data_IF_172699637112
#
_entry.id   IF_172699637112
#
_cell.length_a   1.000
_cell.length_b   1.000
_cell.length_c   1.000
_cell.angle_alpha   90.00
_cell.angle_beta   90.00
_cell.angle_gamma   90.00
#
_symmetry.space_group_name_H-M   'P 1'
#
loop_
_entity.id
_entity.type
_entity.pdbx_description
1 polymer ?
#
# COMPACT_ATOMS: atom_id res chain seq x y z
N UNK A 1 13.24 6.95 -23.46
CA UNK A 1 13.55 6.84 -22.10
C UNK A 1 15.56 7.23 -22.74
N UNK A 2 15.64 8.43 -22.32
CA UNK A 2 16.81 8.81 -22.37
C UNK A 2 17.75 8.42 -21.13
N UNK A 3 18.47 7.29 -22.11
CA UNK A 3 19.73 6.70 -21.30
C UNK A 3 20.52 7.71 -20.80
N UNK A 4 20.39 7.37 -19.06
CA UNK A 4 21.02 8.32 -18.22
C UNK A 4 22.85 7.85 -18.59
N UNK A 5 23.51 8.91 -18.63
CA UNK A 5 24.68 9.13 -18.62
C UNK A 5 25.64 9.36 -17.29
N UNK A 6 26.40 8.51 -16.73
CA UNK A 6 27.31 8.39 -15.66
C UNK A 6 27.72 10.11 -15.76
N UNK A 7 28.31 10.19 -14.71
CA UNK A 7 28.49 11.22 -14.45
C UNK A 7 30.10 11.21 -14.65
N UNK A 8 30.68 12.01 -15.13
CA UNK A 8 32.22 12.09 -15.77
C UNK A 8 33.79 11.28 -14.77
N UNK A 9 33.46 11.86 -13.54
CA UNK A 9 34.15 11.21 -12.31
C UNK A 9 33.89 9.76 -12.79
N UNK A 10 32.55 9.57 -12.08
CA UNK A 10 32.23 7.94 -12.09
C UNK A 10 32.83 6.97 -13.36
N UNK A 11 31.94 7.56 -14.43
CA UNK A 11 32.83 7.37 -15.60
C UNK A 11 34.04 6.68 -15.90
N UNK A 12 34.95 7.84 -15.20
CA UNK A 12 36.34 8.02 -15.23
C UNK A 12 36.56 6.05 -14.23
N UNK A 13 35.66 6.22 -13.21
CA UNK A 13 36.40 5.35 -12.13
C UNK A 13 35.98 3.51 -12.86
N UNK A 14 34.70 3.58 -13.52
CA UNK A 14 34.05 2.17 -13.88
C UNK A 14 35.60 1.97 -15.22
N UNK A 15 35.81 2.80 -16.24
CA UNK A 15 36.57 2.66 -16.71
C UNK A 15 38.02 2.00 -16.06
N UNK A 16 38.64 2.73 -15.56
CA UNK A 16 39.90 2.56 -15.14
C UNK A 16 39.92 0.88 -13.98
N UNK A 17 38.22 0.98 -13.46
CA UNK A 17 38.50 -0.43 -12.80
C UNK A 17 38.38 -1.63 -13.67
N UNK A 18 37.40 -1.88 -14.96
CA UNK A 18 37.66 -2.76 -16.21
C UNK A 18 39.11 -2.72 -16.24
N UNK A 19 39.83 -2.02 -16.59
CA UNK A 19 41.14 -1.84 -17.14
C UNK A 19 41.74 -2.84 -16.22
N UNK A 20 42.03 -2.53 -14.98
CA UNK A 20 42.73 -3.51 -13.77
C UNK A 20 42.19 -4.68 -13.98
N UNK A 21 41.18 -4.86 -14.07
CA UNK A 21 40.66 -6.49 -14.16
C UNK A 21 40.75 -6.91 -15.51
N UNK A 22 41.72 -6.04 -16.88
CA UNK A 22 41.92 -6.89 -18.24
C UNK A 22 41.17 -6.69 -18.89
N UNK A 23 39.79 -6.01 -18.67
CA UNK A 23 38.60 -5.45 -19.59
C UNK A 23 38.86 -3.92 -20.31
N UNK A 24 39.31 -3.84 -21.49
CA UNK A 24 39.15 -2.33 -22.16
C UNK A 24 37.87 -1.87 -22.57
N UNK A 25 37.04 -0.99 -22.01
CA UNK A 25 35.00 -0.85 -22.31
C UNK A 25 34.99 0.27 -23.03
N UNK A 26 33.95 0.49 -23.78
CA UNK A 26 33.23 2.00 -23.74
C UNK A 26 32.41 1.84 -23.30
N UNK A 27 31.65 2.83 -22.53
CA UNK A 27 30.92 3.11 -21.82
C UNK A 27 29.28 3.96 -22.54
N UNK A 28 28.23 3.38 -22.69
CA UNK A 28 27.22 3.62 -23.38
C UNK A 28 26.05 3.66 -22.10
N UNK A 29 25.77 4.85 -21.40
CA UNK A 29 24.66 4.98 -20.66
C UNK A 29 25.05 4.78 -19.47
N UNK A 30 24.27 3.36 -19.16
CA UNK A 30 24.18 2.20 -17.80
C UNK A 30 24.80 1.22 -17.87
N UNK A 31 25.48 0.94 -19.65
CA UNK A 31 26.17 -0.21 -20.08
C UNK A 31 27.48 0.09 -20.25
N UNK A 32 28.43 -0.85 -19.90
CA UNK A 32 29.64 -0.57 -20.51
C UNK A 32 30.02 -2.38 -21.44
N UNK A 33 30.37 -1.85 -22.46
CA UNK A 33 30.72 -2.72 -23.40
C UNK A 33 32.29 -3.00 -23.80
N UNK A 34 32.74 -4.42 -23.66
CA UNK A 34 34.54 -4.93 -24.06
C UNK A 34 34.80 -4.88 -25.60
N UNK A 35 35.93 -4.85 -25.52
CA UNK A 35 36.39 -4.98 -27.28
C UNK A 35 35.52 -6.58 -27.57
N UNK A 36 35.14 -7.06 -27.17
CA UNK A 36 34.92 -8.82 -27.53
C UNK A 36 33.09 -8.54 -27.54
N UNK A 37 32.42 -7.11 -27.47
CA UNK A 37 31.04 -7.35 -27.56
C UNK A 37 30.06 -7.86 -26.60
N UNK A 38 31.13 -8.02 -25.26
CA UNK A 38 30.24 -8.76 -24.33
C UNK A 38 29.90 -6.99 -23.27
N UNK A 39 28.54 -7.20 -22.90
CA UNK A 39 27.61 -5.94 -22.03
C UNK A 39 27.74 -6.42 -21.01
N UNK A 40 28.14 -5.23 -19.92
CA UNK A 40 28.41 -4.96 -18.49
C UNK A 40 26.85 -3.96 -17.59
N UNK A 41 26.10 -4.75 -17.38
CA UNK A 41 25.02 -3.56 -16.09
C UNK A 41 25.50 -3.13 -15.68
N UNK A 42 25.54 -1.62 -15.62
CA UNK A 42 25.96 -0.59 -14.73
C UNK A 42 24.64 -0.04 -13.85
N UNK A 43 23.40 -0.34 -14.08
CA UNK A 43 22.50 -0.05 -13.28
C UNK A 43 22.44 -0.13 -11.82
N UNK A 44 22.82 -1.07 -11.15
CA UNK A 44 23.20 -1.83 -9.79
C UNK A 44 24.33 -1.00 -9.02
N UNK A 45 25.33 -0.26 -9.85
CA UNK A 45 25.82 0.43 -9.36
C UNK A 45 25.86 1.89 -8.95
N UNK A 46 25.09 2.19 -9.56
CA UNK A 46 24.76 3.65 -9.10
C UNK A 46 23.25 3.18 -7.88
N UNK A 47 22.82 2.74 -7.95
CA UNK A 47 21.77 2.23 -7.01
C UNK A 47 23.28 1.69 -5.33
N UNK A 48 23.76 1.01 -5.89
CA UNK A 48 25.12 0.84 -4.32
C UNK A 48 25.77 2.09 -4.10
N UNK A 49 26.37 3.37 -4.96
CA UNK A 49 26.45 4.06 -4.51
C UNK A 49 26.05 5.20 -3.62
N UNK A 50 24.34 5.31 -4.47
CA UNK A 50 23.44 5.97 -3.69
C UNK A 50 22.92 5.29 -1.76
N UNK A 51 22.97 4.08 -2.09
CA UNK A 51 22.62 3.47 -0.70
C UNK A 51 23.72 3.34 -0.03
N UNK A 52 24.93 3.42 -0.15
CA UNK A 52 26.33 3.76 0.89
C UNK A 52 26.88 5.01 0.98
N UNK A 53 26.68 5.96 1.40
CA UNK A 53 27.30 7.05 1.06
C UNK A 53 28.19 7.22 2.00
N UNK A 54 28.41 6.42 3.43
CA UNK A 54 29.65 6.35 3.47
C UNK A 54 30.50 5.34 3.74
N UNK A 55 30.93 4.66 2.10
CA UNK A 55 31.89 3.87 1.37
C UNK A 55 32.43 5.07 0.07
N UNK A 56 33.92 5.25 -0.11
CA UNK A 56 34.52 5.69 -0.69
C UNK A 56 33.95 5.35 -2.23
N UNK A 57 33.43 5.77 -3.67
CA UNK A 57 32.81 5.11 -4.59
C UNK A 57 33.69 4.64 -5.26
N UNK A 58 34.74 4.38 -5.64
CA UNK A 58 36.20 4.22 -6.06
C UNK A 58 36.36 2.92 -5.44
N UNK A 59 35.85 2.61 -4.37
CA UNK A 59 36.11 1.13 -3.24
C UNK A 59 34.78 1.00 -4.17
N UNK A 60 33.45 1.04 -4.22
CA UNK A 60 32.57 0.38 -4.52
C UNK A 60 32.27 -0.04 -6.26
N UNK A 61 32.85 0.89 -6.90
CA UNK A 61 33.56 0.59 -8.33
C UNK A 61 34.24 -0.14 -8.81
N UNK A 62 35.08 -0.33 -7.81
CA UNK A 62 36.34 -1.22 -7.93
C UNK A 62 35.95 -2.96 -7.56
N UNK A 63 34.75 -2.85 -6.78
CA UNK A 63 34.10 -4.04 -5.61
C UNK A 63 33.55 -4.43 -6.92
N UNK A 64 32.50 -3.70 -7.28
CA UNK A 64 31.68 -4.30 -8.47
C UNK A 64 31.82 -4.67 -10.12
N UNK A 65 33.16 -3.13 -10.07
CA UNK A 65 33.31 -4.21 -11.66
C UNK A 65 34.10 -5.07 -11.65
N UNK A 66 35.27 -5.82 -10.15
CA UNK A 66 35.75 -7.25 -10.15
C UNK A 66 34.92 -8.36 -10.60
N UNK A 67 33.59 -7.62 -9.94
CA UNK A 67 32.77 -8.79 -9.69
C UNK A 67 31.66 -9.43 -10.95
N UNK A 68 31.63 -7.96 -11.88
CA UNK A 68 31.13 -8.32 -13.32
C UNK A 68 31.93 -8.81 -13.89
N UNK A 69 33.23 -8.61 -13.94
CA UNK A 69 34.40 -8.97 -14.86
C UNK A 69 34.55 -10.50 -14.49
N UNK A 70 34.05 -11.03 -13.05
CA UNK A 70 34.47 -11.82 -12.65
C UNK A 70 33.33 -12.93 -12.88
N UNK A 71 31.94 -12.33 -13.07
CA UNK A 71 30.70 -13.07 -13.62
C UNK A 71 30.93 -13.46 -14.96
N UNK A 72 31.46 -12.67 -16.21
CA UNK A 72 31.17 -12.78 -17.43
C UNK A 72 32.34 -13.37 -17.84
N UNK A 73 33.96 -13.82 -17.04
CA UNK A 73 35.15 -14.45 -17.19
C UNK A 73 35.21 -15.94 -16.35
N UNK A 74 34.43 -15.69 -15.94
CA UNK A 74 34.34 -17.37 -14.79
C UNK A 74 33.77 -18.02 -15.04
N UNK A 75 33.59 -19.35 -14.79
CA UNK A 75 32.37 -20.15 -14.93
C UNK A 75 31.04 -19.83 -14.69
N UNK A 76 30.40 -19.82 -15.57
CA UNK A 76 28.68 -19.36 -15.29
C UNK A 76 28.82 -19.83 -14.32
N UNK A 77 27.18 -19.06 -13.38
CA UNK A 77 26.45 -19.28 -12.40
C UNK A 77 26.16 -20.92 -12.27
N UNK A 78 26.14 -21.48 -13.79
CA UNK A 78 25.76 -23.39 -13.76
C UNK A 78 27.31 -24.14 -13.95
N UNK A 79 28.05 -23.54 -13.83
CA UNK A 79 29.45 -24.16 -14.07
C UNK A 79 29.96 -25.03 -12.37
N UNK A 80 29.09 -24.55 -11.36
CA UNK A 80 29.69 -25.05 -9.88
C UNK A 80 28.84 -25.80 -9.22
N UNK A 81 28.42 -26.63 -10.16
CA UNK A 81 27.75 -27.64 -10.17
C UNK A 81 26.82 -28.68 -10.91
N UNK A 82 26.08 -30.10 -10.56
CA UNK A 82 25.42 -30.60 -11.78
C UNK A 82 24.54 -29.79 -12.34
N UNK A 83 23.26 -29.98 -13.38
CA UNK A 83 22.35 -29.58 -13.71
C UNK A 83 21.28 -29.25 -12.86
N UNK A 84 21.30 -30.35 -12.07
CA UNK A 84 20.01 -30.53 -10.52
C UNK A 84 20.56 -29.62 -9.94
N UNK A 85 21.98 -29.10 -9.27
CA UNK A 85 22.44 -28.15 -8.48
C UNK A 85 21.79 -26.65 -8.81
N UNK A 86 21.95 -26.71 -10.39
CA UNK A 86 21.79 -25.84 -11.05
C UNK A 86 20.52 -24.81 -11.07
N UNK A 87 19.58 -26.33 -11.24
CA UNK A 87 17.98 -25.76 -11.16
C UNK A 87 17.15 -25.63 -9.77
N UNK A 88 18.08 -26.37 -8.64
CA UNK A 88 17.53 -26.07 -7.44
C UNK A 88 17.91 -24.53 -6.98
N UNK A 89 18.51 -23.82 -7.36
CA UNK A 89 19.09 -22.27 -7.40
C UNK A 89 18.79 -21.49 -7.94
N UNK A 90 17.54 -21.69 -8.71
CA UNK A 90 16.67 -21.02 -9.73
C UNK A 90 15.26 -20.17 -8.70
N UNK A 91 15.83 -18.83 -9.17
CA UNK A 91 14.44 -18.02 -8.84
C UNK A 91 14.29 -17.13 -10.21
N UNK A 92 12.52 -16.84 -9.71
CA UNK A 92 11.86 -16.13 -11.04
C UNK A 92 12.08 -14.87 -10.75
N UNK A 93 12.60 -13.93 -11.86
CA UNK A 93 13.06 -12.78 -11.66
C UNK A 93 12.07 -12.20 -12.42
N UNK A 94 11.43 -10.90 -12.11
CA UNK A 94 10.47 -10.33 -13.00
C UNK A 94 11.52 -8.89 -13.31
N UNK A 95 10.93 -8.60 -15.10
CA UNK A 95 11.83 -7.54 -15.44
C UNK A 95 10.93 -6.94 -16.86
N UNK A 96 10.87 -5.47 -16.59
CA UNK A 96 10.41 -5.25 -17.93
C UNK A 96 10.84 -5.81 -19.44
N UNK A 97 9.73 -5.66 -19.87
CA UNK A 97 10.58 -6.36 -21.43
C UNK A 97 11.54 -5.39 -22.04
N UNK A 98 11.89 -4.37 -22.19
CA UNK A 98 12.59 -3.84 -22.80
C UNK A 98 14.00 -3.70 -21.59
N UNK A 99 13.96 -4.38 -20.85
CA UNK A 99 15.34 -4.61 -20.02
C UNK A 99 16.42 -5.01 -20.88
N UNK A 100 16.04 -6.67 -21.76
CA UNK A 100 16.81 -6.99 -22.30
C UNK A 100 16.70 -6.75 -23.52
N UNK A 101 18.57 -6.82 -23.96
CA UNK A 101 18.75 -5.86 -25.59
C UNK A 101 18.22 -7.21 -26.56
N UNK A 102 18.21 -8.21 -26.60
CA UNK A 102 18.13 -9.53 -26.83
C UNK A 102 17.08 -10.68 -26.66
N UNK A 103 15.68 -10.10 -26.77
CA UNK A 103 14.48 -10.87 -26.11
C UNK A 103 14.45 -12.23 -27.07
N UNK A 104 15.10 -12.89 -27.61
CA UNK A 104 14.81 -14.14 -28.72
C UNK A 104 16.16 -14.66 -28.11
N UNK A 105 16.56 -14.46 -27.16
CA UNK A 105 17.71 -15.39 -26.34
C UNK A 105 17.00 -15.96 -25.15
N UNK A 106 15.61 -14.99 -25.35
CA UNK A 106 14.83 -16.10 -23.62
C UNK A 106 13.84 -16.21 -24.14
N UNK A 107 13.69 -17.53 -25.11
CA UNK A 107 11.96 -18.06 -25.50
C UNK A 107 11.07 -18.67 -24.27
N UNK A 108 11.93 -18.85 -23.09
CA UNK A 108 11.43 -19.05 -22.30
C UNK A 108 10.27 -18.36 -20.50
N UNK A 109 10.66 -16.96 -21.47
CA UNK A 109 10.36 -15.69 -20.48
C UNK A 109 8.65 -16.08 -20.81
N UNK A 110 7.98 -15.57 -19.62
CA UNK A 110 6.64 -15.43 -20.19
C UNK A 110 6.51 -13.75 -19.66
N UNK A 111 5.49 -13.37 -20.19
CA UNK A 111 4.68 -12.12 -19.93
C UNK A 111 3.39 -12.28 -19.28
N UNK A 112 3.75 -12.28 -17.86
CA UNK A 112 2.82 -12.05 -16.85
C UNK A 112 1.64 -11.16 -16.91
N UNK A 113 2.24 -9.63 -17.35
CA UNK A 113 1.27 -8.74 -17.62
C UNK A 113 1.71 -7.90 -18.37
N UNK A 114 1.01 -6.96 -19.10
CA UNK A 114 1.32 -5.92 -20.29
C UNK A 114 3.37 -5.64 -20.17
N UNK A 115 3.82 -5.61 -20.73
CA UNK A 115 5.48 -5.49 -20.56
C UNK A 115 5.91 -6.30 -19.82
N UNK A 116 5.60 -6.68 -18.80
CA UNK A 116 6.63 -7.67 -17.51
C UNK A 116 6.60 -8.50 -17.99
N UNK A 117 7.99 -9.33 -17.68
CA UNK A 117 8.59 -10.40 -18.47
C UNK A 117 8.54 -11.27 -17.05
N UNK A 118 8.67 -12.59 -16.88
CA UNK A 118 9.09 -13.44 -15.99
C UNK A 118 9.88 -14.32 -16.51
N UNK A 119 11.66 -14.46 -15.53
CA UNK A 119 12.66 -15.13 -16.67
C UNK A 119 12.93 -15.76 -15.53
N UNK A 120 13.60 -17.11 -15.70
CA UNK A 120 15.18 -17.94 -14.77
C UNK A 120 16.11 -17.41 -14.63
N UNK A 121 16.26 -17.12 -13.57
CA UNK A 121 17.42 -16.33 -12.96
C UNK A 121 18.26 -17.17 -12.07
N UNK A 122 19.78 -16.68 -11.58
CA UNK A 122 20.22 -17.06 -10.73
C UNK A 122 21.28 -16.00 -9.81
N UNK A 123 21.24 -16.16 -8.82
CA UNK A 123 22.22 -14.91 -8.22
C UNK A 123 23.22 -15.68 -8.28
N UNK A 124 24.35 -14.03 -8.49
CA UNK A 124 25.85 -14.30 -8.40
C UNK A 124 26.50 -12.91 -7.78
N UNK A 125 27.43 -12.84 -7.64
CA UNK A 125 27.99 -12.11 -6.54
C UNK A 125 27.02 -10.56 -7.50
N UNK A 126 27.39 -10.10 -8.25
CA UNK A 126 26.83 -9.09 -9.26
C UNK A 126 25.42 -8.68 -8.88
N UNK A 127 24.80 -9.31 -8.80
CA UNK A 127 23.43 -9.48 -8.89
C UNK A 127 22.56 -10.91 -9.67
N UNK A 128 21.40 -10.47 -10.16
CA UNK A 128 20.69 -11.63 -10.81
C UNK A 128 21.46 -11.93 -12.72
N UNK A 129 21.65 -13.24 -12.71
CA UNK A 129 21.91 -13.46 -14.14
C UNK A 129 20.69 -14.11 -14.87
N UNK A 130 20.24 -13.96 -15.63
CA UNK A 130 19.10 -14.13 -16.40
C UNK A 130 19.43 -15.38 -17.07
N UNK A 131 19.15 -16.34 -17.17
CA UNK A 131 19.48 -17.73 -18.01
C UNK A 131 18.91 -17.42 -19.52
N UNK A 132 19.75 -17.85 -20.52
CA UNK A 132 19.13 -18.47 -21.74
C UNK A 132 18.80 -19.38 -22.26
N UNK A 133 18.13 -19.18 -23.59
CA UNK A 133 17.10 -20.55 -23.65
C UNK A 133 18.01 -21.67 -23.54
N UNK A 134 19.04 -21.20 -24.62
CA UNK A 134 19.94 -22.45 -24.24
C UNK A 134 20.27 -23.48 -23.25
N UNK A 135 20.78 -22.52 -22.26
CA UNK A 135 21.10 -23.14 -20.96
C UNK A 135 19.90 -23.93 -19.75
N UNK A 136 18.40 -22.96 -20.61
CA UNK A 136 17.51 -23.36 -19.94
C UNK A 136 17.13 -24.99 -20.19
N UNK A 137 17.36 -25.16 -21.38
CA UNK A 137 17.16 -26.27 -22.34
C UNK A 137 17.83 -27.54 -21.57
N UNK A 138 18.82 -26.66 -21.75
CA UNK A 138 19.99 -27.92 -20.75
C UNK A 138 19.85 -28.82 -19.20
N UNK A 139 18.99 -27.56 -18.28
CA UNK A 139 18.50 -27.43 -17.27
C UNK A 139 16.93 -28.71 -16.75
N UNK A 140 16.82 -28.46 -18.52
CA UNK A 140 15.35 -29.49 -18.62
C UNK A 140 13.98 -28.81 -18.70
N UNK A 141 13.17 -29.25 -18.22
CA UNK A 141 11.48 -28.22 -19.00
C UNK A 141 11.33 -27.20 -17.53
N UNK A 142 11.35 -25.73 -18.48
CA UNK A 142 11.29 -24.51 -18.24
C UNK A 142 10.11 -24.42 -17.41
N UNK A 143 8.95 -25.28 -17.62
CA UNK A 143 7.87 -24.69 -17.12
C UNK A 143 7.80 -25.50 -15.45
N UNK A 144 8.80 -26.82 -15.74
CA UNK A 144 9.09 -27.39 -14.48
C UNK A 144 10.42 -26.57 -13.56
N UNK A 145 11.17 -25.94 -14.19
CA UNK A 145 12.18 -24.98 -13.65
C UNK A 145 11.54 -24.07 -13.06
N UNK A 146 10.00 -23.14 -13.68
CA UNK A 146 9.68 -22.04 -12.67
C UNK A 146 8.78 -22.67 -11.65
N UNK A 147 8.06 -23.71 -12.14
CA UNK A 147 7.51 -23.98 -10.49
C UNK A 147 8.14 -24.32 -9.79
N UNK A 148 9.21 -24.88 -9.49
CA UNK A 148 10.24 -25.25 -8.43
C UNK A 148 10.73 -23.38 -8.20
N UNK A 149 10.90 -22.65 -9.05
CA UNK A 149 11.54 -21.44 -8.65
C UNK A 149 11.00 -20.54 -8.11
N UNK A 150 9.71 -20.07 -8.54
CA UNK A 150 8.64 -20.15 -7.67
C UNK A 150 8.33 -20.56 -6.26
N UNK A 151 7.96 -21.83 -6.11
CA UNK A 151 8.18 -22.61 -4.59
C UNK A 151 9.32 -21.85 -3.74
N UNK A 152 10.95 -21.88 -4.45
CA UNK A 152 11.91 -21.44 -3.92
C UNK A 152 11.57 -20.01 -3.42
N UNK A 153 11.13 -18.74 -4.29
CA UNK A 153 10.87 -17.84 -3.73
C UNK A 153 9.87 -17.68 -2.69
N UNK A 154 9.05 -18.44 -2.31
CA UNK A 154 8.03 -18.52 -1.41
C UNK A 154 8.52 -18.91 -0.13
N UNK A 155 9.79 -19.51 0.06
CA UNK A 155 10.33 -19.76 0.67
C UNK A 155 11.16 -18.65 1.39
N UNK A 156 11.59 -17.54 0.92
CA UNK A 156 12.15 -16.23 1.24
C UNK A 156 11.76 -15.64 2.37
N UNK A 157 12.31 -15.17 3.38
CA UNK A 157 12.28 -14.46 4.73
C UNK A 157 11.70 -13.28 4.15
N UNK A 158 10.57 -12.65 4.75
CA UNK A 158 10.29 -11.29 3.99
C UNK A 158 11.42 -10.37 5.51
N UNK A 159 12.08 -9.86 4.67
CA UNK A 159 13.14 -8.48 4.86
C UNK A 159 12.26 -7.43 5.87
N UNK A 160 11.46 -6.56 5.34
CA UNK A 160 10.51 -5.78 6.05
C UNK A 160 9.06 -5.68 5.68
N UNK A 161 8.20 -5.54 6.51
CA UNK A 161 6.97 -5.61 6.20
C UNK A 161 6.05 -4.17 6.88
N UNK A 162 5.48 -3.33 6.29
CA UNK A 162 4.30 -2.22 6.89
C UNK A 162 3.43 -2.57 6.62
N UNK A 163 2.05 -2.29 7.37
CA UNK A 163 0.97 -2.15 7.09
C UNK A 163 0.37 -1.22 7.36
N UNK A 164 0.20 -0.06 6.33
CA UNK A 164 -0.15 1.33 6.19
C UNK A 164 -1.78 1.77 6.25
N UNK A 165 -2.44 2.11 7.22
CA UNK A 165 -3.60 2.43 7.33
C UNK A 165 -4.00 4.04 6.11
N UNK A 166 -5.06 3.58 5.24
CA UNK A 166 -5.68 4.42 4.29
C UNK A 166 -6.61 5.48 4.77
N UNK A 167 -6.22 5.66 6.32
CA UNK A 167 -7.20 6.73 6.86
C UNK A 167 -8.91 6.35 6.29
N UNK A 168 -9.59 5.33 5.64
CA UNK A 168 -10.74 5.57 5.26
C UNK A 168 -11.25 4.23 5.54
N UNK A 169 -10.26 2.91 5.65
CA UNK A 169 -10.62 1.75 6.29
C UNK A 169 -9.98 1.25 5.24
N UNK A 170 -9.47 -0.37 5.89
CA UNK A 170 -8.67 -1.39 5.25
C UNK A 170 -7.02 -1.03 5.70
N UNK A 171 -6.28 -1.62 4.82
CA UNK A 171 -4.98 -1.46 5.20
C UNK A 171 -4.30 -1.88 4.57
N UNK A 172 -3.20 -1.02 3.71
CA UNK A 172 -1.68 -1.18 2.43
C UNK A 172 -0.71 -1.97 2.83
N UNK A 173 -0.76 -3.01 2.52
CA UNK A 173 0.29 -4.20 2.91
C UNK A 173 2.16 -3.18 1.68
N UNK A 174 2.75 -3.05 2.85
CA UNK A 174 3.91 -2.60 1.90
C UNK A 174 5.25 -3.50 2.26
N UNK A 175 5.85 -4.73 1.53
CA UNK A 175 6.79 -5.33 1.38
C UNK A 175 8.39 -4.50 0.56
N UNK A 176 9.76 -4.39 1.38
CA UNK A 176 10.60 -3.50 1.55
C UNK A 176 12.03 -4.54 1.71
N UNK A 177 12.72 -4.65 0.98
CA UNK A 177 13.79 -5.61 0.57
C UNK A 177 14.74 -5.03 0.19
N UNK A 178 16.19 -5.35 -0.02
CA UNK A 178 17.30 -5.12 -0.54
C UNK A 178 17.42 -5.81 -1.96
N UNK A 179 16.87 -6.98 -2.30
CA UNK A 179 16.92 -8.01 -3.14
C UNK A 179 15.88 -7.61 -4.18
N UNK A 180 16.08 -7.72 -5.29
CA UNK A 180 15.41 -7.20 -7.02
C UNK A 180 14.13 -8.73 -6.64
N UNK A 181 14.35 -9.80 -6.02
CA UNK A 181 13.76 -10.46 -5.52
C UNK A 181 11.97 -9.73 -5.30
N UNK A 182 12.25 -8.92 -4.39
CA UNK A 182 11.19 -8.41 -3.51
C UNK A 182 9.99 -8.46 -4.54
N UNK A 183 10.05 -7.35 -5.53
CA UNK A 183 9.08 -7.31 -6.65
C UNK A 183 8.39 -8.59 -7.46
N UNK A 184 9.58 -9.11 -7.24
CA UNK A 184 9.43 -10.83 -8.00
C UNK A 184 8.10 -11.24 -7.17
N UNK A 185 8.19 -11.26 -5.94
CA UNK A 185 7.28 -12.01 -4.58
C UNK A 185 5.48 -11.93 -5.20
N UNK A 186 5.24 -11.06 -6.02
CA UNK A 186 3.94 -11.06 -6.62
C UNK A 186 3.28 -12.28 -7.43
N UNK A 187 4.45 -13.00 -7.70
CA UNK A 187 4.20 -14.09 -8.70
C UNK A 187 3.62 -15.19 -7.87
N UNK A 188 4.12 -15.12 -5.67
CA UNK A 188 3.44 -16.23 -5.17
C UNK A 188 3.14 -15.26 -4.19
N UNK A 189 2.21 -14.35 -4.56
CA UNK A 189 1.12 -13.13 -3.44
C UNK A 189 0.49 -14.26 -2.67
N UNK A 190 -0.37 -15.63 -2.95
CA UNK A 190 -0.98 -15.94 -1.80
C UNK A 190 0.18 -16.56 -0.86
N UNK A 191 1.38 -17.21 -0.79
CA UNK A 191 2.17 -17.53 -0.29
C UNK A 191 2.55 -16.58 0.48
N UNK A 192 3.17 -15.06 0.31
CA UNK A 192 3.24 -14.01 1.02
C UNK A 192 2.26 -13.37 1.69
N UNK A 193 0.92 -13.50 1.32
CA UNK A 193 -0.09 -13.04 2.18
C UNK A 193 0.06 -13.72 3.15
N UNK A 194 -0.21 -15.06 3.35
CA UNK A 194 0.04 -16.08 4.32
C UNK A 194 1.32 -16.01 5.20
N UNK A 195 2.37 -15.74 4.75
CA UNK A 195 3.39 -15.51 5.43
C UNK A 195 2.95 -14.22 6.58
N UNK A 196 2.80 -13.44 5.63
CA UNK A 196 2.69 -11.93 6.44
C UNK A 196 1.18 -11.26 7.43
N UNK A 197 0.15 -12.20 6.71
CA UNK A 197 -1.37 -11.69 7.48
C UNK A 197 -1.64 -13.34 8.52
N UNK A 198 -1.33 -14.68 8.39
CA UNK A 198 -0.76 -15.80 9.19
C UNK A 198 -2.44 -16.37 8.01
N UNK A 199 -3.08 -15.37 7.00
CA UNK A 199 -4.25 -15.55 6.31
C UNK A 199 -4.41 -15.97 4.82
N UNK A 200 -5.29 -16.89 4.11
CA UNK A 200 -5.87 -16.88 3.02
C UNK A 200 -5.72 -15.45 2.25
N UNK A 201 -5.11 -15.61 1.02
CA UNK A 201 -6.32 -14.69 0.58
C UNK A 201 -8.04 -14.97 -0.37
N UNK A 202 -8.42 -13.97 -0.12
CA UNK A 202 -10.34 -13.67 -0.19
C UNK A 202 -9.67 -14.90 -1.44
N UNK A 203 -11.16 -15.34 -2.11
CA UNK A 203 -11.36 -16.11 -3.22
C UNK A 203 -11.15 -14.81 -4.73
N UNK A 204 -11.87 -13.74 -4.62
CA UNK A 204 -11.46 -12.63 -5.79
C UNK A 204 -9.69 -12.30 -5.89
N UNK A 205 -8.53 -12.81 -4.88
CA UNK A 205 -7.60 -12.35 -4.80
C UNK A 205 -6.98 -10.72 -4.37
N UNK A 206 -6.32 -10.36 -4.50
CA UNK A 206 -5.82 -8.69 -4.52
C UNK A 206 -5.32 -7.81 -5.21
N UNK A 207 -5.40 -6.99 -4.90
CA UNK A 207 -4.76 -5.48 -5.49
C UNK A 207 -3.67 -5.40 -5.34
N UNK A 208 -2.74 -4.87 -6.42
CA UNK A 208 -1.13 -4.81 -6.21
C UNK A 208 -0.64 -4.15 -6.79
N UNK A 209 0.69 -3.49 -6.57
CA UNK A 209 1.83 -2.43 -7.57
C UNK A 209 3.07 -3.25 -7.16
N UNK A 210 3.84 -3.07 -8.11
CA UNK A 210 5.58 -3.02 -7.52
C UNK A 210 6.18 -2.27 -8.18
N UNK A 211 6.20 -0.94 -7.99
CA UNK A 211 7.04 -0.16 -8.38
C UNK A 211 8.24 0.24 -8.81
N UNK A 212 9.47 -0.99 -7.55
CA UNK A 212 10.34 -0.80 -8.52
C UNK A 212 10.83 -2.25 -7.78
N UNK A 213 11.74 -3.29 -8.47
CA UNK A 213 12.53 -4.70 -7.48
C UNK A 213 11.83 -5.13 -6.62
N UNK A 214 12.45 -3.41 -5.77
CA UNK A 214 12.55 -3.59 -4.08
C UNK A 214 11.17 -3.25 -2.94
N UNK A 215 10.28 -2.94 -4.06
CA UNK A 215 8.95 -2.39 -3.49
C UNK A 215 8.03 -3.62 -4.03
N UNK A 216 6.85 -3.48 -3.09
CA UNK A 216 5.42 -4.66 -3.24
C UNK A 216 4.71 -4.33 -2.72
N UNK A 217 3.57 -3.63 -2.89
CA UNK A 217 2.27 -3.00 -2.60
C UNK A 217 1.52 -3.81 -2.59
N UNK A 218 0.17 -4.18 -1.59
CA UNK A 218 -0.89 -5.01 -1.96
C UNK A 218 -2.05 -5.01 -0.84
N UNK A 219 -2.83 -4.74 -0.97
CA UNK A 219 -4.79 -5.29 0.00
C UNK A 219 -4.91 -6.46 -0.92
N UNK A 220 -6.12 -7.04 0.45
CA UNK A 220 -6.75 -8.32 -0.24
C UNK A 220 -7.91 -7.79 -1.08
N UNK A 221 -8.38 -8.34 -1.99
CA UNK A 221 -10.07 -7.80 -2.59
C UNK A 221 -11.42 -8.28 -2.09
N UNK A 222 -10.92 -7.43 -0.92
CA UNK A 222 -12.22 -7.29 0.17
C UNK A 222 -13.53 -6.06 -0.10
N UNK A 223 -13.93 -5.95 0.75
CA UNK A 223 -15.17 -4.71 0.60
C UNK A 223 -14.38 -3.13 0.97
N UNK A 224 -13.27 -3.11 1.69
CA UNK A 224 -11.90 -2.26 1.34
C UNK A 224 -11.39 -1.75 0.03
N UNK A 225 -11.46 -2.53 -1.03
CA UNK A 225 -10.80 -2.39 -2.03
C UNK A 225 -11.24 -1.14 -2.35
N UNK A 226 -12.50 -0.56 -3.08
CA UNK A 226 -12.51 0.99 -3.33
C UNK A 226 -11.37 1.91 -2.44
N UNK A 227 -11.48 1.89 -1.24
CA UNK A 227 -10.72 2.88 -0.14
C UNK A 227 -9.41 2.56 0.10
N UNK A 228 -8.61 1.18 -0.55
CA UNK A 228 -7.32 0.91 -0.89
C UNK A 228 -6.54 1.67 -2.52
N UNK A 229 -7.55 1.19 -3.20
CA UNK A 229 -7.35 1.03 -4.48
C UNK A 229 -6.16 2.30 -4.84
N UNK A 230 -7.57 3.55 -4.59
CA UNK A 230 -7.06 4.90 -4.85
C UNK A 230 -5.22 5.14 -4.45
N UNK A 231 -5.28 5.00 -3.07
CA UNK A 231 -3.84 4.97 -2.31
C UNK A 231 -3.17 4.33 -3.14
N UNK A 232 -2.95 2.91 -3.08
CA UNK A 232 -2.27 2.38 -4.19
C UNK A 232 -1.54 2.51 -5.35
N UNK A 233 -2.64 3.12 -6.06
CA UNK A 233 -2.58 3.64 -7.55
C UNK A 233 -1.09 5.38 -7.43
N UNK A 234 -2.14 6.03 -6.44
CA UNK A 234 -1.02 7.05 -6.31
C UNK A 234 0.35 6.74 -5.53
N UNK A 235 0.52 5.97 -4.84
CA UNK A 235 1.45 5.51 -4.05
C UNK A 235 2.62 4.62 -4.95
N UNK A 236 1.69 3.77 -6.24
CA UNK A 236 2.62 3.25 -7.00
C UNK A 236 3.41 4.22 -7.98
N UNK A 237 2.25 5.06 -9.12
CA UNK A 237 2.98 6.22 -9.31
C UNK A 237 3.87 7.11 -8.99
N UNK A 238 4.21 7.64 -7.49
CA UNK A 238 4.77 8.42 -7.07
C UNK A 238 6.70 7.52 -6.90
N UNK A 239 6.24 6.71 -6.35
CA UNK A 239 7.26 5.39 -6.34
C UNK A 239 8.02 5.15 -7.69
N UNK A 240 7.39 4.90 -8.75
CA UNK A 240 7.81 4.45 -10.01
C UNK A 240 8.58 5.70 -10.49
N UNK A 241 7.79 6.89 -10.57
CA UNK A 241 8.42 8.61 -10.53
C UNK A 241 10.07 8.81 -10.14
N UNK A 242 9.98 8.53 -8.81
CA UNK A 242 11.05 8.71 -7.71
C UNK A 242 12.23 7.92 -8.07
N UNK A 243 11.96 6.34 -8.56
CA UNK A 243 12.44 5.33 -8.59
C UNK A 243 14.03 5.42 -9.76
N UNK A 244 15.62 5.62 -9.36
CA UNK A 244 16.31 6.01 -10.28
C UNK A 244 16.18 4.39 -11.21
N UNK A 245 15.91 3.09 -10.74
CA UNK A 245 15.30 1.75 -11.12
C UNK A 245 13.87 1.65 -11.25
N UNK A 246 13.12 2.15 -12.07
CA UNK A 246 11.56 1.64 -11.94
C UNK A 246 11.69 0.14 -12.85
N UNK A 247 10.30 -0.56 -12.50
CA UNK A 247 9.76 -1.31 -12.35
C UNK A 247 8.36 -1.78 -13.23
N UNK A 248 6.98 -1.13 -12.58
CA UNK A 248 6.29 -0.85 -13.03
C UNK A 248 5.35 0.15 -12.76
N UNK A 249 4.73 1.42 -13.10
CA UNK A 249 3.82 2.49 -12.84
C UNK A 249 2.63 1.74 -12.07
N UNK A 250 2.08 0.49 -12.98
CA UNK A 250 0.70 0.22 -13.32
C UNK A 250 0.06 -0.93 -11.77
N UNK A 251 -1.02 -0.73 -11.39
CA UNK A 251 -1.96 -1.30 -10.19
C UNK A 251 -2.41 -2.32 -11.15
N UNK A 252 -2.34 -3.53 -10.46
CA UNK A 252 -3.35 -5.10 -11.22
C UNK A 252 -4.12 -5.41 -10.17
N UNK A 253 -5.19 -6.16 -10.65
CA UNK A 253 -5.67 -6.91 -10.28
C UNK A 253 -4.68 -8.69 -10.40
N UNK A 254 -4.18 -9.20 -8.79
CA UNK A 254 -4.11 -10.63 -8.75
C UNK A 254 -5.07 -11.52 -8.44
N UNK A 255 -4.97 -12.28 -9.37
CA UNK A 255 -5.83 -13.70 -8.53
C UNK A 255 -5.71 -15.26 -9.36
N UNK A 256 -5.47 -15.87 -8.36
CA UNK A 256 -4.60 -17.46 -8.99
C UNK A 256 -3.82 -17.70 -9.76
N UNK A 257 -2.46 -16.21 -9.49
CA UNK A 257 -1.09 -16.11 -10.11
C UNK A 257 -1.02 -15.21 -11.41
N UNK A 258 -2.07 -15.07 -11.67
CA UNK A 258 -2.58 -13.95 -12.72
C UNK A 258 -2.69 -12.47 -12.92
N UNK A 259 -1.93 -11.51 -13.46
CA UNK A 259 -2.08 -10.11 -12.88
C UNK A 259 -2.65 -9.18 -14.37
N UNK A 260 -3.93 -8.80 -13.98
CA UNK A 260 -4.67 -7.95 -14.95
C UNK A 260 -4.60 -6.45 -14.61
N UNK A 261 -3.94 -5.62 -15.19
CA UNK A 261 -4.12 -4.29 -15.22
C UNK A 261 -5.64 -3.87 -14.90
N UNK A 262 -5.51 -2.80 -13.89
CA UNK A 262 -6.32 -2.18 -13.25
C UNK A 262 -5.99 -0.54 -13.93
N UNK A 263 -4.43 -0.11 -14.31
CA UNK A 263 -4.56 1.04 -14.63
C UNK A 263 -4.12 1.12 -16.03
N UNK A 264 -4.20 2.00 -16.61
CA UNK A 264 -3.62 2.62 -18.42
C UNK A 264 -3.11 3.77 -17.86
N UNK A 265 -1.74 4.04 -19.12
CA UNK A 265 -1.23 5.36 -19.37
C UNK A 265 -1.98 5.38 -20.63
N UNK A 266 -2.81 7.45 -20.35
CA UNK A 266 -3.41 7.75 -21.66
C UNK A 266 -2.39 8.80 -22.31
N UNK A 267 -2.90 9.19 -23.06
CA UNK A 267 -1.72 10.25 -24.42
C UNK A 267 -1.27 11.42 -23.67
N UNK A 268 -1.60 11.50 -22.41
CA UNK A 268 -1.09 13.12 -21.43
C UNK A 268 -0.37 12.58 -20.42
N UNK A 269 0.02 10.98 -20.87
CA UNK A 269 1.12 10.41 -19.68
C UNK A 269 0.52 10.04 -18.28
N UNK A 270 -1.06 10.43 -18.11
CA UNK A 270 -1.29 10.26 -16.68
C UNK A 270 -1.97 8.39 -16.76
N UNK A 271 -1.76 8.38 -15.40
CA UNK A 271 -2.80 6.89 -15.01
C UNK A 271 -4.27 7.06 -14.80
N UNK A 272 -4.82 6.16 -16.22
CA UNK A 272 -6.33 6.05 -15.97
C UNK A 272 -7.10 4.95 -14.96
N UNK A 273 -7.79 4.33 -14.65
CA UNK A 273 -8.58 3.58 -14.50
C UNK A 273 -9.17 2.76 -15.12
N UNK A 274 -8.65 0.95 -15.87
CA UNK A 274 -9.09 0.57 -16.67
C UNK A 274 -10.38 0.12 -16.54
N UNK A 275 -11.84 0.09 -16.85
CA UNK A 275 -12.92 -0.97 -16.83
C UNK A 275 -12.57 -2.09 -17.45
N UNK A 276 -12.49 -3.24 -16.40
CA UNK A 276 -12.60 -4.67 -16.34
C UNK A 276 -14.05 -5.19 -15.82
N UNK A 277 -14.68 -5.36 -17.26
CA UNK A 277 -16.27 -6.04 -16.92
C UNK A 277 -16.00 -7.21 -15.15
N UNK A 278 -15.00 -8.18 -15.54
CA UNK A 278 -14.96 -9.01 -14.26
C UNK A 278 -14.26 -8.45 -13.29
N UNK A 279 -13.67 -7.38 -12.80
CA UNK A 279 -13.51 -6.66 -11.78
C UNK A 279 -14.64 -5.99 -11.40
N UNK A 280 -15.41 -5.32 -12.00
CA UNK A 280 -16.62 -4.41 -11.72
C UNK A 280 -17.31 -5.66 -10.98
N UNK A 281 -17.68 -6.58 -11.86
CA UNK A 281 -18.21 -7.79 -11.33
C UNK A 281 -18.29 -8.00 -9.99
N UNK A 282 -16.85 -8.16 -9.72
CA UNK A 282 -15.96 -8.94 -8.22
C UNK A 282 -16.29 -7.79 -7.38
N UNK A 283 -16.40 -6.12 -7.94
CA UNK A 283 -16.40 -5.02 -7.29
C UNK A 283 -18.00 -5.11 -6.63
N UNK A 284 -18.76 -5.55 -7.28
CA UNK A 284 -20.69 -5.88 -7.46
C UNK A 284 -20.74 -6.72 -6.63
N UNK A 285 -19.86 -7.81 -6.98
CA UNK A 285 -20.37 -9.15 -6.04
C UNK A 285 -20.32 -8.97 -4.40
N UNK A 286 -18.88 -8.09 -4.19
CA UNK A 286 -18.53 -7.44 -2.84
C UNK A 286 -19.77 -7.01 -2.32
N UNK A 287 -20.07 -5.71 -3.01
CA UNK A 287 -21.21 -4.82 -2.66
C UNK A 287 -22.37 -5.54 -2.16
N UNK A 288 -23.01 -6.60 -3.19
CA UNK A 288 -24.26 -7.39 -3.02
C UNK A 288 -23.96 -8.47 -2.01
N UNK A 289 -22.76 -9.00 -1.89
CA UNK A 289 -22.49 -9.81 -0.11
C UNK A 289 -22.66 -8.73 0.89
N UNK A 290 -22.21 -7.77 0.85
CA UNK A 290 -22.29 -6.66 1.74
C UNK A 290 -24.19 -6.12 1.84
N UNK A 291 -25.31 -6.59 0.98
CA UNK A 291 -26.20 -6.46 1.18
C UNK A 291 -26.74 -7.66 2.46
N UNK A 292 -26.47 -8.37 2.53
CA UNK A 292 -26.90 -9.46 3.75
C UNK A 292 -26.28 -8.96 4.95
N UNK A 293 -25.55 -8.26 4.78
CA UNK A 293 -25.46 -7.82 6.35
C UNK A 293 -26.35 -6.38 6.81
N UNK A 294 -26.96 -6.38 7.97
CA UNK A 294 -28.26 -5.13 7.65
C UNK A 294 -27.22 -4.01 8.09
N UNK A 295 -27.54 -3.64 7.17
CA UNK A 295 -27.10 -2.06 6.74
C UNK A 295 -27.55 -1.06 8.30
N UNK A 296 -27.06 -0.08 8.68
CA UNK A 296 -27.44 0.85 9.52
C UNK A 296 -29.02 0.87 9.71
N UNK A 297 -29.55 0.33 11.01
CA UNK A 297 -30.82 0.81 11.30
C UNK A 297 -31.21 2.25 11.00
N UNK A 298 -32.23 2.52 10.68
CA UNK A 298 -32.25 4.16 9.59
C UNK A 298 -32.54 5.41 11.07
N UNK A 299 -33.42 4.68 11.51
CA UNK A 299 -33.48 5.39 13.18
C UNK A 299 -32.21 5.68 13.90
N UNK A 300 -31.64 4.80 13.95
CA UNK A 300 -30.43 4.45 14.86
C UNK A 300 -29.70 5.53 14.67
N UNK A 301 -29.30 5.26 13.20
CA UNK A 301 -28.21 6.18 12.13
C UNK A 301 -28.56 7.23 12.59
N UNK A 302 -30.05 7.79 11.96
CA UNK A 302 -30.15 9.35 11.95
C UNK A 302 -30.41 9.53 13.05
N UNK A 303 -30.76 9.35 14.06
CA UNK A 303 -30.77 9.60 15.72
C UNK A 303 -29.31 10.09 15.89
N UNK A 304 -28.23 9.24 16.02
CA UNK A 304 -27.24 9.08 16.33
C UNK A 304 -26.35 10.62 15.39
N UNK A 305 -26.46 10.13 14.31
CA UNK A 305 -25.67 10.83 13.34
C UNK A 305 -26.13 12.48 12.40
N UNK A 306 -27.43 12.28 13.13
CA UNK A 306 -28.03 14.10 12.30
C UNK A 306 -28.75 14.65 13.18
N UNK A 307 -29.98 13.95 14.20
CA UNK A 307 -30.53 14.45 15.42
C UNK A 307 -29.14 15.08 16.14
N UNK A 308 -28.97 14.12 16.61
CA UNK A 308 -28.35 14.74 18.16
C UNK A 308 -26.41 15.83 17.92
N UNK A 309 -26.21 15.69 16.42
CA UNK A 309 -25.49 16.94 16.40
C UNK A 309 -25.66 17.79 16.39
N UNK A 310 -26.86 18.09 15.41
CA UNK A 310 -27.57 19.00 15.70
C UNK A 310 -28.27 20.01 16.70
N UNK A 311 -28.44 19.43 17.90
CA UNK A 311 -29.34 19.53 19.08
C UNK A 311 -27.96 20.62 19.97
N UNK A 312 -28.06 21.92 19.88
CA UNK A 312 -26.95 23.00 20.21
C UNK A 312 -27.48 23.19 21.72
N UNK A 313 -28.73 22.60 22.22
CA UNK A 313 -29.37 23.06 23.38
C UNK A 313 -29.54 22.04 24.31
N UNK A 314 -28.87 20.69 23.96
CA UNK A 314 -28.81 19.85 25.13
C UNK A 314 -28.20 20.29 26.02
N UNK A 315 -27.12 20.83 25.90
CA UNK A 315 -26.23 20.94 27.40
C UNK A 315 -26.96 22.20 28.31
N UNK A 316 -28.35 22.41 27.78
CA UNK A 316 -29.20 22.98 28.82
C UNK A 316 -30.11 21.98 29.50
N UNK A 317 -30.22 21.23 28.86
CA UNK A 317 -31.20 20.37 29.72
C UNK A 317 -30.56 20.05 31.44
N UNK A 318 -31.83 20.66 32.23
CA UNK A 318 -31.34 19.41 33.38
C UNK A 318 -31.36 18.05 33.71
N UNK A 319 -29.96 17.74 34.50
CA UNK A 319 -29.54 16.33 34.00
C UNK A 319 -30.37 15.58 34.62
N UNK A 320 -31.66 15.52 35.57
CA UNK A 320 -32.36 14.71 36.06
C UNK A 320 -33.35 14.67 35.20
N UNK A 321 -34.06 15.78 33.84
CA UNK A 321 -34.77 15.69 32.82
C UNK A 321 -33.72 14.93 31.22
N UNK A 322 -32.89 14.50 31.69
CA UNK A 322 -31.75 14.80 30.37
C UNK A 322 -32.56 13.60 29.33
N UNK A 323 -33.02 11.92 30.72
CA UNK A 323 -32.95 11.00 29.92
C UNK A 323 -34.61 10.94 29.22
N UNK A 324 -35.77 11.85 30.02
CA UNK A 324 -36.95 11.76 29.75
C UNK A 324 -36.69 12.58 27.74
N UNK A 325 -35.72 13.75 28.11
CA UNK A 325 -35.69 14.78 26.69
C UNK A 325 -35.16 13.60 25.46
N UNK A 326 -33.89 12.85 25.74
CA UNK A 326 -33.86 11.92 25.02
C UNK A 326 -34.81 10.97 24.55
N UNK A 327 -35.44 10.35 24.78
CA UNK A 327 -36.33 9.75 24.82
C UNK A 327 -37.45 10.23 23.96
N UNK A 328 -38.11 11.27 24.44
CA UNK A 328 -38.94 12.13 23.40
C UNK A 328 -38.26 12.37 21.86
N UNK A 329 -36.99 12.80 21.92
CA UNK A 329 -36.28 12.67 21.34
C UNK A 329 -36.31 11.78 19.92
N UNK A 330 -36.05 10.80 20.85
CA UNK A 330 -35.81 9.49 20.02
C UNK A 330 -37.68 8.84 19.32
N UNK A 331 -38.54 9.28 19.82
CA UNK A 331 -39.86 8.55 19.48
C UNK A 331 -40.02 9.78 18.24
N UNK A 332 -39.46 11.01 18.56
CA UNK A 332 -39.83 11.67 17.20
C UNK A 332 -38.56 11.34 16.10
N UNK A 333 -37.88 10.75 16.50
CA UNK A 333 -36.89 10.77 15.14
C UNK A 333 -37.39 9.10 14.54
N UNK A 334 -37.90 8.46 15.44
CA UNK A 334 -38.75 7.21 14.95
C UNK A 334 -40.27 7.45 14.22
N UNK A 335 -41.03 8.22 14.63
CA UNK A 335 -42.08 8.79 14.06
C UNK A 335 -42.16 9.40 12.53
N UNK A 336 -40.70 9.86 12.25
CA UNK A 336 -40.51 10.74 10.64
C UNK A 336 -40.14 8.98 10.26
N UNK A 337 -40.14 8.23 10.34
CA UNK A 337 -39.80 6.77 9.73
C UNK A 337 -40.75 5.79 9.55
N UNK A 338 -41.14 4.81 8.63
CA UNK A 338 -41.39 4.15 8.56
C UNK A 338 -41.76 2.92 9.37
N UNK A 339 -42.53 2.28 9.89
CA UNK A 339 -43.06 1.33 11.47
C UNK A 339 -42.39 0.38 11.63
N UNK A 340 -41.54 -0.26 10.17
CA UNK A 340 -40.60 -0.72 10.20
C UNK A 340 -39.15 -0.86 10.38
N UNK A 341 -39.13 0.46 10.95
CA UNK A 341 -37.97 1.03 11.06
C UNK A 341 -37.40 1.65 12.23
N UNK A 342 -38.25 1.50 12.89
CA UNK A 342 -38.77 2.13 14.47
C UNK A 342 -38.27 1.35 15.29
N UNK A 343 -37.30 1.55 16.46
CA UNK A 343 -36.39 1.10 17.36
C UNK A 343 -37.12 1.64 18.78
N UNK A 344 -37.27 0.65 19.82
CA UNK A 344 -37.68 0.93 21.38
C UNK A 344 -36.06 1.95 21.37
N UNK A 345 -36.46 2.35 22.67
CA UNK A 345 -35.56 3.23 23.26
C UNK A 345 -34.51 2.59 24.00
N UNK A 346 -34.21 1.23 23.91
CA UNK A 346 -34.12 0.22 25.44
C UNK A 346 -32.49 0.68 25.73
N UNK A 347 -31.79 0.88 26.59
CA UNK A 347 -30.49 1.60 26.62
C UNK A 347 -30.12 2.66 26.10
N UNK A 348 -30.96 3.59 26.00
CA UNK A 348 -30.68 5.24 25.66
C UNK A 348 -30.52 5.94 27.05
N UNK A 349 -29.53 6.31 27.11
CA UNK A 349 -29.29 7.46 28.91
C UNK A 349 -28.72 8.49 28.32
N UNK A 350 -28.85 9.44 28.56
CA UNK A 350 -27.79 10.86 29.09
C UNK A 350 -27.26 10.61 30.52
N UNK A 351 -25.57 11.38 30.29
CA UNK A 351 -24.91 12.21 31.29
C UNK A 351 -24.23 12.88 31.24
N UNK A 352 -23.99 14.11 31.63
CA UNK A 352 -23.15 15.38 31.70
C UNK A 352 -21.84 15.08 32.32
N UNK A 353 -20.76 15.02 31.64
CA UNK A 353 -19.48 14.76 32.30
C UNK A 353 -18.66 16.29 32.17
N UNK A 354 -18.49 16.32 33.06
CA UNK A 354 -16.96 17.14 33.55
C UNK A 354 -15.47 16.85 33.34
N UNK A 355 -15.11 17.26 32.09
CA UNK A 355 -13.49 17.38 31.78
C UNK A 355 -12.97 18.39 32.35
N UNK A 356 -11.92 18.57 32.40
CA UNK A 356 -10.80 19.54 33.26
C UNK A 356 -11.71 21.02 32.70
N UNK A 357 -11.48 21.09 31.30
CA UNK A 357 -11.99 22.36 30.77
C UNK A 357 -13.02 21.90 29.76
N UNK A 358 -13.35 21.19 29.77
CA UNK A 358 -14.65 20.66 28.89
C UNK A 358 -16.07 19.85 29.48
N UNK A 359 -17.07 20.92 29.28
CA UNK A 359 -18.60 20.05 29.53
C UNK A 359 -19.00 19.22 27.96
N UNK A 360 -19.35 17.86 28.81
CA UNK A 360 -19.82 16.83 28.03
C UNK A 360 -20.58 16.06 28.21
N UNK A 361 -21.85 15.77 27.17
CA UNK A 361 -22.65 15.06 27.37
C UNK A 361 -22.85 13.74 26.72
N UNK A 362 -22.24 12.90 27.51
CA UNK A 362 -22.76 10.92 26.98
C UNK A 362 -23.89 10.91 26.58
N UNK A 363 -24.20 9.95 25.46
CA UNK A 363 -25.33 9.69 25.57
C UNK A 363 -24.62 7.84 25.16
N UNK A 364 -25.70 7.45 25.45
CA UNK A 364 -25.53 5.66 25.28
C UNK A 364 -26.75 5.20 24.74
N UNK A 365 -26.69 4.98 23.48
CA UNK A 365 -27.11 4.41 22.23
C UNK A 365 -28.15 2.60 22.92
N UNK A 366 -29.02 2.54 21.95
CA UNK A 366 -29.53 1.17 21.80
C UNK A 366 -28.16 0.32 21.20
N UNK A 367 -28.03 -0.89 21.56
CA UNK A 367 -27.07 -1.63 20.93
C UNK A 367 -26.66 -1.74 19.42
N UNK A 368 -25.48 -1.11 19.33
CA UNK A 368 -25.52 -1.56 17.44
C UNK A 368 -25.69 -2.52 16.90
N UNK A 369 -25.77 -2.88 15.83
CA UNK A 369 -26.06 -4.24 15.24
C UNK A 369 -25.65 -4.48 13.88
N UNK A 370 -25.04 -3.11 13.63
CA UNK A 370 -24.31 -2.63 11.66
C UNK A 370 -23.10 -1.85 11.96
N UNK A 371 -22.61 -1.82 10.80
CA UNK A 371 -21.63 -0.82 10.76
C UNK A 371 -22.18 0.80 10.79
N UNK A 372 -21.52 1.41 11.86
CA UNK A 372 -21.99 2.85 11.39
C UNK A 372 -23.20 3.17 11.85
N UNK A 373 -23.57 2.14 13.22
CA UNK A 373 -24.18 2.39 14.04
C UNK A 373 -23.66 2.50 15.27
N UNK A 374 -23.88 3.47 16.20
CA UNK A 374 -22.99 3.82 17.64
C UNK A 374 -23.55 3.28 19.04
N UNK A 375 -22.82 2.91 19.72
CA UNK A 375 -22.59 2.69 21.19
C UNK A 375 -22.68 3.78 22.05
N UNK A 376 -22.07 4.62 21.23
CA UNK A 376 -22.89 6.40 22.21
C UNK A 376 -21.81 7.45 21.19
N UNK A 377 -23.00 8.60 22.02
CA UNK A 377 -22.00 9.67 21.25
C UNK A 377 -21.80 10.68 22.42
N UNK A 378 -21.04 11.32 21.84
CA UNK A 378 -20.43 12.96 23.23
C UNK A 378 -20.78 13.94 22.23
N UNK A 379 -21.59 14.84 22.75
CA UNK A 379 -21.58 16.23 22.75
C UNK A 379 -20.88 17.10 23.60
N UNK A 380 -19.70 17.78 22.66
CA UNK A 380 -18.81 18.83 23.53
C UNK A 380 -18.83 19.79 23.66
N UNK A 381 -18.87 20.89 24.78
CA UNK A 381 -18.61 22.34 24.37
C UNK A 381 -17.83 22.70 25.43
N UNK A 382 -16.32 22.99 24.34
CA UNK A 382 -14.92 23.48 24.95
C UNK A 382 -15.23 24.32 26.01
N UNK A 383 -14.46 24.89 26.55
CA UNK A 383 -13.99 25.70 27.91
C UNK A 383 -13.39 26.94 27.38
N UNK A 384 -13.40 27.02 25.99
CA UNK A 384 -12.35 27.96 25.30
C UNK A 384 -13.64 28.68 24.53
N UNK A 385 -14.80 28.58 24.67
CA UNK A 385 -16.03 29.13 23.95
C UNK A 385 -16.30 28.67 22.47
N UNK A 386 -15.43 28.01 22.17
CA UNK A 386 -15.46 27.12 20.44
C UNK A 386 -17.12 26.63 20.56
N UNK A 387 -17.38 26.23 19.06
CA UNK A 387 -18.37 25.76 19.07
C UNK A 387 -18.45 24.22 19.31
N UNK A 388 -19.28 23.86 19.85
CA UNK A 388 -20.12 22.47 20.18
C UNK A 388 -19.38 21.06 19.03
N UNK A 389 -18.62 20.19 19.55
CA UNK A 389 -18.45 19.59 18.88
C UNK A 389 -19.15 18.09 18.77
N UNK A 390 -19.25 16.94 18.20
CA UNK A 390 -19.89 15.90 18.20
C UNK A 390 -19.29 15.01 17.69
N UNK A 391 -19.20 14.14 18.89
CA UNK A 391 -18.21 12.82 18.52
C UNK A 391 -19.19 11.14 18.47
N UNK A 392 -18.56 10.39 18.01
CA UNK A 392 -19.34 9.05 17.74
C UNK A 392 -18.55 7.80 17.69
N UNK A 393 -19.09 7.02 19.01
CA UNK A 393 -18.35 5.59 19.53
C UNK A 393 -19.17 4.44 18.42
N UNK A 394 -18.39 4.49 17.26
CA UNK A 394 -19.64 3.59 16.05
C UNK A 394 -18.76 2.36 16.25
N UNK A 395 -19.92 1.28 16.07
CA UNK A 395 -19.64 -0.60 15.87
C UNK A 395 -19.29 -0.37 14.26
N UNK A 396 -17.90 -1.26 15.13
CA UNK A 396 -17.18 -1.55 13.67
C UNK A 396 -17.15 -3.16 13.85
N UNK A 397 -17.13 -4.06 12.76
CA UNK A 397 -16.37 -5.33 12.33
C UNK A 397 -14.79 -4.95 11.97
N UNK A 398 -13.75 -5.61 12.94
CA UNK A 398 -12.30 -5.27 12.01
C UNK A 398 -12.22 -5.90 11.09
N UNK A 399 -12.60 -5.57 9.78
CA UNK A 399 -12.41 -6.61 8.55
C UNK A 399 -11.54 -7.16 8.33
N UNK A 400 -10.49 -7.07 9.26
CA UNK A 400 -9.23 -8.50 9.32
C UNK A 400 -9.83 -9.82 10.05
N UNK A 401 -9.72 -9.17 11.23
CA UNK A 401 -9.76 -10.25 12.84
C UNK A 401 -11.49 -11.17 12.27
N UNK A 402 -12.80 -9.95 11.80
CA UNK A 402 -14.06 -10.13 12.39
C UNK A 402 -14.25 -10.35 13.60
N UNK A 403 -13.20 -9.38 14.51
CA UNK A 403 -13.57 -9.13 15.87
C UNK A 403 -14.43 -8.05 15.97
N UNK A 404 -15.13 -8.00 17.21
CA UNK A 404 -16.31 -6.99 17.06
C UNK A 404 -15.32 -5.74 18.17
N UNK A 405 -15.16 -4.58 17.48
CA UNK A 405 -14.62 -2.98 17.74
C UNK A 405 -15.57 -1.81 18.00
N UNK A 406 -15.01 -0.59 18.47
CA UNK A 406 -15.60 0.66 17.93
C UNK A 406 -14.36 1.62 17.32
N UNK A 407 -14.98 2.46 16.73
CA UNK A 407 -13.87 3.57 15.75
C UNK A 407 -14.89 4.69 16.14
N UNK A 408 -13.68 5.80 16.86
CA UNK A 408 -13.42 7.02 17.28
C UNK A 408 -14.10 7.77 15.70
N UNK A 409 -15.33 8.34 15.56
CA UNK A 409 -15.86 9.63 14.38
C UNK A 409 -16.24 10.82 14.83
N UNK A 410 -15.83 11.79 14.39
CA UNK A 410 -16.36 13.25 14.74
C UNK A 410 -16.61 13.67 13.91
N UNK A 411 -17.99 14.73 13.93
CA UNK A 411 -19.24 15.21 12.60
C UNK A 411 -18.19 17.18 12.83
N UNK A 412 -17.80 17.38 11.61
CA UNK A 412 -17.05 18.76 11.63
C UNK A 412 -18.45 19.50 11.10
N UNK A 413 -18.35 20.93 11.19
CA UNK A 413 -19.62 21.99 10.95
C UNK A 413 -19.68 21.76 9.73
N UNK A 414 -19.03 21.78 8.80
CA UNK A 414 -19.60 21.28 7.04
C UNK A 414 -20.03 20.06 6.95
N UNK A 415 -20.83 19.33 7.72
CA UNK A 415 -21.29 18.26 7.49
C UNK A 415 -20.06 17.25 7.15
N UNK A 416 -18.89 17.18 7.40
CA UNK A 416 -17.86 16.03 7.09
C UNK A 416 -17.94 15.14 8.48
N UNK A 417 -17.95 13.71 8.14
CA UNK A 417 -17.68 13.05 9.39
C UNK A 417 -16.35 12.25 9.51
N UNK A 418 -15.29 12.19 10.64
CA UNK A 418 -14.31 12.13 9.74
C UNK A 418 -13.58 11.05 11.22
N UNK A 419 -12.90 10.06 10.83
CA UNK A 419 -12.54 9.03 12.09
C UNK A 419 -11.24 9.40 12.15
N UNK A 420 -11.15 9.24 13.76
CA UNK A 420 -10.35 9.33 14.33
C UNK A 420 -8.75 8.28 15.12
N UNK A 421 -9.43 7.34 15.12
CA UNK A 421 -9.27 5.87 16.08
C UNK A 421 -9.80 4.70 15.28
N UNK A 422 -9.02 3.57 15.17
CA UNK A 422 -9.93 2.35 15.23
C UNK A 422 -9.94 1.42 16.27
N UNK A 423 -9.96 0.50 16.54
CA UNK A 423 -9.58 -0.74 17.06
C UNK A 423 -10.22 -0.41 18.74
N UNK A 424 -11.02 0.51 18.95
CA UNK A 424 -11.18 0.61 20.61
C UNK A 424 -12.24 -0.11 21.03
N UNK A 425 -12.21 -0.01 22.25
CA UNK A 425 -13.19 -1.06 23.09
C UNK A 425 -14.74 -0.35 23.25
N UNK A 426 -16.20 -0.97 23.64
CA UNK A 426 -17.27 -0.09 23.50
C UNK A 426 -17.15 0.47 24.68
N UNK A 427 -16.52 0.71 25.69
CA UNK A 427 -16.91 1.41 26.84
C UNK A 427 -16.58 3.15 27.11
N UNK A 428 -17.17 3.08 27.96
CA UNK A 428 -17.08 5.07 27.94
C UNK A 428 -16.10 5.74 28.23
N UNK A 429 -15.28 5.14 29.22
CA UNK A 429 -13.79 5.36 29.92
C UNK A 429 -12.98 5.87 28.99
N UNK A 430 -12.86 4.56 27.92
CA UNK A 430 -11.81 4.85 26.88
C UNK A 430 -11.96 5.95 25.87
N UNK A 431 -13.47 5.82 25.56
CA UNK A 431 -14.10 6.81 24.67
C UNK A 431 -14.02 8.30 25.40
N UNK A 432 -14.55 8.64 26.00
CA UNK A 432 -14.29 9.70 27.17
C UNK A 432 -13.07 10.66 27.31
N UNK A 433 -12.04 9.59 27.48
CA UNK A 433 -10.19 10.10 27.56
C UNK A 433 -9.62 10.41 25.98
N UNK A 434 -10.42 9.55 24.93
CA UNK A 434 -9.70 9.60 23.73
C UNK A 434 -10.50 11.23 23.18
N UNK A 435 -11.67 11.84 23.04
CA UNK A 435 -12.57 12.59 22.77
C UNK A 435 -11.66 13.72 23.41
N UNK A 436 -11.58 13.87 25.04
CA UNK A 436 -10.98 15.23 25.66
C UNK A 436 -9.23 15.35 25.35
N UNK A 437 -8.87 14.17 25.06
CA UNK A 437 -7.42 14.43 23.96
C UNK A 437 -7.51 14.93 22.61
N UNK A 438 -8.91 14.77 22.00
CA UNK A 438 -9.09 15.49 20.69
C UNK A 438 -9.37 17.08 20.70
N UNK A 439 -10.14 17.22 21.82
CA UNK A 439 -10.14 18.50 23.04
C UNK A 439 -8.95 19.37 23.12
N UNK A 440 -8.43 18.91 23.84
CA UNK A 440 -7.35 19.61 24.21
C UNK A 440 -5.63 19.59 22.98
N UNK A 441 -6.02 18.54 22.05
CA UNK A 441 -4.93 19.06 21.35
C UNK A 441 -4.99 20.91 20.03
N UNK A 442 -4.24 21.43 20.20
CA UNK A 442 -4.09 22.58 19.34
C UNK A 442 -4.98 22.28 18.36
N UNK A 443 -5.41 23.59 17.58
CA UNK A 443 -6.39 23.71 16.30
C UNK A 443 -4.84 22.77 15.34
N UNK A 444 -5.45 22.24 14.54
CA UNK A 444 -4.34 21.93 13.37
C UNK A 444 -4.30 22.89 12.50
N UNK A 445 -2.66 23.13 12.42
CA UNK A 445 -2.80 24.43 11.32
C UNK A 445 -3.60 24.36 10.24
N UNK A 446 -4.06 25.27 9.93
CA UNK A 446 -4.72 24.81 8.60
C UNK A 446 -3.56 25.69 7.36
N UNK A 447 -3.45 24.51 6.64
CA UNK A 447 -1.82 25.01 5.16
C UNK A 447 -2.34 25.89 4.99
N UNK A 448 -2.82 26.89 4.96
CA UNK A 448 -3.15 28.22 4.09
C UNK A 448 -2.04 28.70 3.01
N UNK A 449 -2.12 27.39 2.25
CA UNK A 449 -1.07 27.68 1.27
C UNK A 449 -1.66 28.62 0.23
N UNK A 450 -1.09 29.85 0.83
CA UNK A 450 -1.08 31.15 -0.41
C UNK A 450 0.60 30.63 -0.75
N UNK A 451 0.76 30.56 -2.20
CA UNK A 451 1.58 30.20 -2.87
C UNK A 451 2.82 31.21 -2.80
N UNK A 452 3.64 31.13 -2.22
CA UNK A 452 4.89 31.96 -1.82
C UNK A 452 5.46 32.05 -3.32
N UNK A 453 5.49 33.29 -3.68
CA UNK A 453 5.97 33.82 -4.83
C UNK A 453 7.51 33.61 -5.09
N UNK A 454 7.96 32.49 -5.57
CA UNK A 454 9.87 32.54 -6.00
C UNK A 454 10.15 33.73 -6.32
N UNK A 455 10.88 34.65 -4.94
CA UNK A 455 11.27 35.97 -5.64
C UNK A 455 13.00 35.42 -6.31
N UNK A 456 12.55 35.73 -7.56
CA UNK A 456 13.77 35.92 -8.98
C UNK A 456 14.86 36.47 -7.86
N UNK A 457 16.02 35.99 -7.77
CA UNK A 457 17.07 37.23 -7.43
C UNK A 457 17.43 37.28 -9.01
N UNK A 458 17.79 38.56 -9.11
CA UNK A 458 18.62 38.54 -10.47
C UNK A 458 19.89 39.12 -10.27
N UNK A 459 21.08 38.05 -10.53
CA UNK A 459 22.12 38.35 -10.87
C UNK A 459 22.58 39.93 -10.83
N UNK A 460 23.08 40.81 -10.54
CA UNK A 460 23.88 41.75 -11.60
C UNK A 460 25.24 41.47 -11.48
N UNK A 461 26.11 41.33 -12.67
CA UNK A 461 27.54 41.63 -12.49
C UNK A 461 28.50 40.92 -11.89
#
# INVERSE_FOLDING_TARGET
>A
MARRELEPELAAQVRAAFAEFGAEVTLHGDVARDTQGRDYGLGGLLALVEQRPGVPPRELVRAHVRELVAAVQGPMAGDAGSPQETAARLYPLLLDATALADAARHPHALEVAPGMMEFLALESPVGWQVLTGAAVAELGDASRLREAARARLARLPVERHELRSTGQGGGLHVITGGSALTGSRVLVLDALYREVSGRELPPDGAVVAFPTAFRLLFAPFDVQVPNVLQVLIEAAAREFDESPAPLSRHTYWWRGGELTPLTEVDEDGLLGLVQVDEVVAAVTRLAEGQADLPGPRPHHYRFAHRLLPSLGHLGAVPGERLDGELRRLWEECGASLPVEHRLEPEGLRGGFVQAVRHRMLLVALPVPRAATEAFAVVLAWPGDGSAQRAFTLEYAVDPITGERGAVLGEWEAAGRHRLHRTGMTAEARPFLHAVTALLDAPPAEVATGVPRAKRRGLFRR
#
